data_IF_030437386529
#
_entry.id   IF_030437386529
#
_cell.length_a   1.000
_cell.length_b   1.000
_cell.length_c   1.000
_cell.angle_alpha   90.00
_cell.angle_beta   90.00
_cell.angle_gamma   90.00
#
_symmetry.space_group_name_H-M   'P 1'
#
loop_
_entity.id
_entity.type
_entity.pdbx_description
1 polymer ?
#
# COMPACT_ATOMS: atom_id res chain seq x y z
N UNK A 1 39.61 20.04 40.39
CA UNK A 1 39.96 20.75 39.87
C UNK A 1 40.74 20.87 38.87
N UNK A 2 40.97 19.54 37.87
CA UNK A 2 41.84 18.79 37.06
C UNK A 2 41.07 18.37 35.94
N UNK A 3 39.64 17.73 36.50
CA UNK A 3 38.72 17.13 35.14
C UNK A 3 37.90 17.75 34.63
N UNK A 4 37.30 19.66 34.94
CA UNK A 4 36.60 20.17 33.92
C UNK A 4 37.61 21.24 33.46
N UNK A 5 38.93 21.11 32.95
CA UNK A 5 40.17 21.80 32.50
C UNK A 5 40.10 20.93 30.98
N UNK A 6 40.01 19.30 30.83
CA UNK A 6 39.88 18.78 29.69
C UNK A 6 38.91 18.83 29.30
N UNK A 7 37.94 18.59 29.77
CA UNK A 7 36.77 18.87 28.21
C UNK A 7 36.93 19.94 27.49
N UNK A 8 37.39 21.01 28.25
CA UNK A 8 37.22 22.19 27.27
C UNK A 8 38.08 22.62 26.19
N UNK A 9 39.23 21.76 26.54
CA UNK A 9 40.23 21.65 25.11
C UNK A 9 39.87 20.73 24.50
N UNK A 10 38.92 19.22 24.29
CA UNK A 10 38.59 18.49 22.84
C UNK A 10 37.44 19.13 22.57
N UNK A 11 36.46 20.24 23.12
CA UNK A 11 35.90 21.09 21.92
C UNK A 11 36.17 22.01 21.19
N UNK A 12 37.70 22.31 21.91
CA UNK A 12 38.37 23.29 20.53
C UNK A 12 39.20 23.02 19.18
N UNK A 13 39.06 21.77 19.62
CA UNK A 13 40.14 21.16 17.94
C UNK A 13 38.77 20.56 16.86
N UNK A 14 38.31 20.14 17.45
CA UNK A 14 36.89 19.49 16.57
C UNK A 14 35.78 20.62 15.37
N UNK A 15 36.12 21.78 15.26
CA UNK A 15 35.81 23.00 14.90
C UNK A 15 36.69 23.43 13.27
N UNK A 16 37.60 22.85 13.27
CA UNK A 16 38.83 23.57 12.49
C UNK A 16 39.55 22.33 11.61
N UNK A 17 38.25 21.74 10.98
CA UNK A 17 38.59 20.53 10.18
C UNK A 17 37.43 20.36 9.11
N UNK A 18 37.54 20.12 7.90
CA UNK A 18 36.22 20.44 7.18
C UNK A 18 35.80 21.59 6.52
N UNK A 19 36.65 22.68 6.79
CA UNK A 19 36.04 23.68 5.84
C UNK A 19 36.99 24.49 4.37
N UNK A 20 37.54 23.50 3.84
CA UNK A 20 37.93 23.75 2.41
C UNK A 20 37.47 22.75 1.62
N UNK A 21 36.84 22.64 0.80
CA UNK A 21 36.02 21.62 -0.38
C UNK A 21 35.93 23.16 -1.59
N UNK A 22 36.85 23.07 -2.26
CA UNK A 22 36.83 23.82 -3.47
C UNK A 22 35.47 23.06 -4.46
N UNK A 23 34.80 23.77 -5.28
CA UNK A 23 33.86 23.57 -6.05
C UNK A 23 34.45 23.31 -7.30
N UNK A 24 35.12 22.37 -7.62
CA UNK A 24 35.22 21.75 -9.10
C UNK A 24 35.24 20.54 -9.26
N UNK A 25 34.24 19.73 -9.95
CA UNK A 25 33.85 18.42 -10.30
C UNK A 25 33.72 17.43 -9.55
N UNK A 26 32.56 17.79 -8.91
CA UNK A 26 31.76 16.82 -8.34
C UNK A 26 30.80 16.38 -10.05
N UNK A 27 31.34 15.31 -10.39
CA UNK A 27 30.57 14.43 -11.47
C UNK A 27 29.44 13.70 -10.83
N UNK A 28 28.37 14.62 -10.58
CA UNK A 28 27.32 13.83 -9.85
C UNK A 28 26.78 13.24 -11.00
N UNK A 29 27.09 11.49 -11.01
CA UNK A 29 26.32 10.33 -11.47
C UNK A 29 25.52 10.02 -10.87
N UNK A 30 23.75 11.04 -10.84
CA UNK A 30 22.45 10.68 -10.40
C UNK A 30 22.39 9.32 -11.09
N UNK A 31 22.54 8.35 -10.41
CA UNK A 31 21.74 7.38 -11.17
C UNK A 31 20.56 7.30 -10.36
N UNK A 32 19.85 7.95 -11.38
CA UNK A 32 18.15 8.01 -11.17
C UNK A 32 17.81 6.50 -11.06
N UNK A 33 17.82 5.82 -9.92
CA UNK A 33 17.31 4.74 -9.51
C UNK A 33 15.58 4.52 -9.87
N UNK A 34 15.80 4.24 -11.62
CA UNK A 34 14.64 3.89 -11.86
C UNK A 34 13.81 3.04 -11.57
N UNK A 35 12.96 3.16 -10.80
CA UNK A 35 11.91 2.56 -9.60
C UNK A 35 11.26 1.71 -11.28
N UNK A 36 11.57 0.16 -11.15
CA UNK A 36 10.20 -0.43 -11.95
C UNK A 36 9.02 -0.44 -11.51
N UNK A 37 8.29 0.48 -11.89
CA UNK A 37 7.16 0.22 -11.12
C UNK A 37 6.45 -1.37 -11.40
N UNK A 38 6.14 -2.10 -10.87
CA UNK A 38 5.50 -3.33 -10.75
C UNK A 38 4.22 -3.31 -11.37
N UNK A 39 4.03 -3.59 -12.93
CA UNK A 39 3.08 -4.21 -13.60
C UNK A 39 1.42 -4.50 -12.99
N UNK A 40 0.53 -4.49 -12.36
CA UNK A 40 -0.18 -4.71 -11.47
C UNK A 40 -1.15 -4.69 -12.31
N UNK A 41 -1.49 -4.59 -13.64
CA UNK A 41 -2.39 -4.17 -14.33
C UNK A 41 -2.82 -5.68 -15.48
N UNK A 42 -1.91 -6.43 -14.85
CA UNK A 42 -1.49 -7.66 -15.75
C UNK A 42 -2.29 -9.01 -14.49
N UNK A 43 -2.62 -8.20 -13.62
CA UNK A 43 -3.45 -9.41 -12.70
C UNK A 43 -4.36 -9.95 -12.86
N UNK A 44 -5.10 -11.21 -13.22
CA UNK A 44 -6.46 -11.03 -12.90
C UNK A 44 -6.89 -11.51 -11.46
N UNK A 45 -7.99 -10.42 -11.31
CA UNK A 45 -8.54 -10.48 -10.15
C UNK A 45 -9.20 -11.81 -9.71
N UNK A 46 -9.93 -12.29 -10.81
CA UNK A 46 -10.85 -13.34 -10.80
C UNK A 46 -10.47 -14.68 -10.40
N UNK A 47 -8.76 -14.85 -10.96
CA UNK A 47 -7.96 -16.08 -10.99
C UNK A 47 -7.43 -15.91 -9.78
N UNK A 48 -6.75 -14.98 -9.04
CA UNK A 48 -6.14 -14.57 -7.44
C UNK A 48 -7.19 -14.84 -6.69
N UNK A 49 -7.77 -13.95 -6.67
CA UNK A 49 -9.30 -14.09 -5.48
C UNK A 49 -10.20 -15.02 -5.37
N UNK A 50 -9.70 -16.22 -6.61
CA UNK A 50 -11.54 -17.23 -6.44
C UNK A 50 -10.69 -18.28 -5.24
N UNK A 51 -12.15 -18.20 -4.37
CA UNK A 51 -12.20 -18.81 -2.92
C UNK A 51 -11.90 -20.38 -3.18
N UNK A 52 -12.87 -20.70 -3.88
CA UNK A 52 -13.29 -22.06 -4.52
C UNK A 52 -11.90 -22.62 -4.82
N UNK A 53 -11.34 -22.15 -5.86
CA UNK A 53 -9.84 -22.99 -6.63
C UNK A 53 -9.03 -22.69 -5.67
N UNK A 54 -8.59 -21.64 -4.29
CA UNK A 54 -7.30 -20.93 -3.93
C UNK A 54 -7.56 -21.23 -2.16
N UNK A 55 -8.40 -21.65 -2.04
CA UNK A 55 -8.61 -21.50 -0.39
C UNK A 55 -8.94 -20.51 0.01
N UNK A 56 -9.51 -20.07 1.08
CA UNK A 56 -9.65 -19.01 2.06
C UNK A 56 -8.40 -18.43 2.59
N UNK A 57 -7.32 -19.18 3.28
CA UNK A 57 -6.23 -18.55 3.77
C UNK A 57 -4.94 -17.93 2.85
N UNK A 58 -4.98 -18.77 0.87
CA UNK A 58 -4.64 -17.87 0.25
C UNK A 58 -4.77 -17.05 -0.47
N UNK A 59 -5.93 -16.81 -0.51
CA UNK A 59 -6.93 -15.33 -0.84
C UNK A 59 -6.49 -14.46 -0.01
N UNK A 60 -6.95 -14.23 1.32
CA UNK A 60 -6.70 -13.73 2.34
C UNK A 60 -5.05 -13.14 2.62
N UNK A 61 -4.27 -13.88 1.76
CA UNK A 61 -2.62 -13.76 2.08
C UNK A 61 -2.37 -12.97 0.69
N UNK A 62 -3.00 -13.45 -0.55
CA UNK A 62 -3.27 -12.28 -1.44
C UNK A 62 -3.77 -10.81 -1.19
N UNK A 63 -4.82 -10.80 -0.50
CA UNK A 63 -5.15 -9.19 0.11
C UNK A 63 -4.43 -8.74 0.98
N UNK A 64 -3.48 -9.39 1.58
CA UNK A 64 -2.84 -8.76 2.82
C UNK A 64 -1.56 -8.18 2.08
N UNK A 65 -0.67 -9.19 0.72
CA UNK A 65 0.49 -8.83 0.24
C UNK A 65 0.09 -7.63 -0.44
N UNK A 66 -1.34 -7.38 -1.80
CA UNK A 66 -1.73 -6.43 -2.05
C UNK A 66 -2.35 -4.88 -1.76
N UNK A 67 -2.84 -5.55 -0.65
CA UNK A 67 -3.01 -4.10 0.34
C UNK A 67 -2.06 -3.43 0.89
N UNK A 68 -1.28 -3.96 1.20
CA UNK A 68 -0.05 -3.64 1.65
C UNK A 68 0.89 -2.63 0.91
N UNK A 69 0.97 -3.07 -0.25
CA UNK A 69 1.13 -1.78 -1.52
C UNK A 69 0.34 -0.86 -2.07
N UNK A 70 -0.65 -1.53 -1.89
CA UNK A 70 -2.19 -0.10 -2.49
C UNK A 70 -1.94 1.21 -1.09
N UNK A 71 -1.70 0.61 0.26
CA UNK A 71 -1.30 1.87 1.51
C UNK A 71 -0.24 2.69 0.89
N UNK A 72 0.91 1.78 1.08
CA UNK A 72 2.25 2.27 0.47
C UNK A 72 2.19 3.70 -0.44
N UNK A 73 1.30 3.20 -1.55
CA UNK A 73 0.64 4.06 -2.86
C UNK A 73 -0.23 4.93 -2.62
N UNK A 74 -0.65 4.96 -1.04
CA UNK A 74 -2.07 5.73 -0.90
C UNK A 74 -3.93 5.08 -1.79
N UNK A 75 -3.45 4.47 -2.16
CA UNK A 75 -4.26 3.94 -2.99
C UNK A 75 -5.47 2.90 -2.60
N UNK A 76 -5.45 2.87 -1.48
CA UNK A 76 -6.43 1.50 -0.82
C UNK A 76 -7.72 2.39 -0.62
N UNK A 77 -8.25 1.00 -0.92
CA UNK A 77 -9.71 0.78 -1.39
C UNK A 77 -10.52 1.25 -0.21
N UNK A 78 -11.89 2.16 0.00
CA UNK A 78 -12.81 2.33 0.74
C UNK A 78 -14.40 2.50 0.10
N UNK A 79 -15.03 1.82 0.81
CA UNK A 79 -16.12 1.54 0.19
C UNK A 79 -17.06 1.22 1.39
N UNK A 80 -18.11 2.30 1.48
CA UNK A 80 -19.66 2.87 2.86
C UNK A 80 -18.43 3.13 3.90
N UNK A 81 -17.27 3.76 3.85
CA UNK A 81 -16.09 4.13 4.82
C UNK A 81 -15.64 2.98 5.32
N UNK A 82 -15.70 1.67 5.53
CA UNK A 82 -14.36 0.88 5.55
C UNK A 82 -13.75 0.89 4.41
N UNK A 83 -12.38 0.88 5.10
CA UNK A 83 -11.48 0.59 4.78
C UNK A 83 -11.01 -0.99 4.09
N UNK A 84 -10.29 -0.98 2.76
CA UNK A 84 -9.82 -2.75 2.93
C UNK A 84 -9.14 -3.16 3.69
N UNK A 85 -8.08 -2.62 4.84
CA UNK A 85 -7.44 -3.14 5.77
C UNK A 85 -8.51 -3.70 6.77
N UNK A 86 -9.67 -2.92 6.61
CA UNK A 86 -10.89 -3.13 7.73
C UNK A 86 -11.45 -4.83 7.43
N UNK A 87 -11.72 -4.62 6.21
CA UNK A 87 -12.12 -6.55 5.28
C UNK A 87 -11.16 -7.74 5.46
N UNK A 88 -10.16 -7.33 5.42
CA UNK A 88 -9.10 -8.23 5.55
C UNK A 88 -8.51 -8.79 7.65
N UNK A 89 -8.44 -7.91 7.99
CA UNK A 89 -8.84 -8.27 9.43
C UNK A 89 -9.81 -9.45 10.03
N UNK A 90 -11.48 -8.31 9.52
CA UNK A 90 -12.52 -8.92 9.73
C UNK A 90 -12.45 -9.90 9.26
N UNK A 91 -12.03 -10.74 8.14
CA UNK A 91 -11.75 -11.85 7.33
C UNK A 91 -10.47 -12.98 7.70
N UNK A 92 -9.53 -12.32 8.30
CA UNK A 92 -8.48 -13.16 8.96
C UNK A 92 -9.17 -13.71 10.51
N UNK A 93 -10.06 -13.03 11.15
CA UNK A 93 -10.47 -13.52 12.35
C UNK A 93 -11.66 -14.00 12.38
N UNK A 94 -12.38 -14.27 11.03
CA UNK A 94 -13.54 -15.41 11.10
C UNK A 94 -12.64 -16.33 10.42
N UNK A 95 -11.78 -16.94 9.81
CA UNK A 95 -11.25 -17.38 8.86
C UNK A 95 -10.48 -18.06 10.58
N UNK A 96 -10.05 -17.92 11.44
CA UNK A 96 -9.12 -17.97 12.40
C UNK A 96 -10.31 -18.82 13.67
N UNK A 97 -11.45 -18.28 12.93
CA UNK A 97 -12.44 -18.99 14.19
C UNK A 97 -13.67 -20.23 13.89
N UNK A 98 -13.28 -20.36 12.63
CA UNK A 98 -14.11 -21.07 11.37
C UNK A 98 -15.52 -20.44 11.52
N UNK A 99 -15.90 -19.24 11.70
CA UNK A 99 -16.60 -18.42 11.11
C UNK A 99 -17.59 -18.53 10.13
N UNK A 100 -18.30 -18.70 9.67
CA UNK A 100 -19.25 -18.93 8.12
C UNK A 100 -19.79 -17.43 7.83
N UNK A 101 -19.91 -16.70 8.69
CA UNK A 101 -20.75 -15.26 8.25
C UNK A 101 -20.24 -13.95 9.21
N UNK A 102 -19.39 -12.64 8.52
CA UNK A 102 -19.35 -11.94 8.86
C UNK A 102 -20.03 -11.06 9.32
N UNK A 103 -19.83 -9.98 10.52
CA UNK A 103 -20.96 -8.59 10.22
C UNK A 103 -19.50 -7.57 9.71
N UNK A 104 -20.04 -6.77 8.53
CA UNK A 104 -19.31 -5.68 8.18
C UNK A 104 -19.45 -4.60 9.08
N UNK A 105 -18.59 -3.70 9.32
CA UNK A 105 -18.30 -2.57 10.13
C UNK A 105 -18.05 -1.35 9.35
N UNK A 106 -18.74 -0.62 10.12
CA UNK A 106 -18.35 1.03 9.62
C UNK A 106 -16.50 1.81 9.92
N UNK A 107 -16.56 2.91 9.48
CA UNK A 107 -15.13 3.84 9.39
C UNK A 107 -14.44 4.04 10.95
N UNK A 108 -15.87 3.48 11.96
CA UNK A 108 -15.60 3.33 13.40
C UNK A 108 -15.46 2.21 14.25
N UNK A 109 -15.57 1.10 12.87
CA UNK A 109 -15.59 -0.69 13.33
C UNK A 109 -16.84 -0.81 14.35
N UNK A 110 -18.00 -0.04 14.40
CA UNK A 110 -19.19 -0.35 14.27
C UNK A 110 -19.93 -1.34 13.79
N UNK A 111 -20.61 -2.33 14.15
CA UNK A 111 -21.56 -3.53 13.05
C UNK A 111 -22.14 -2.19 12.41
N UNK A 112 -22.36 -2.40 11.11
CA UNK A 112 -23.48 -1.86 9.82
C UNK A 112 -24.75 -2.31 10.23
N UNK A 113 -24.67 -3.85 10.32
CA UNK A 113 -25.83 -4.64 10.08
C UNK A 113 -26.05 -5.57 9.12
N UNK A 114 -25.01 -5.33 8.54
CA UNK A 114 -24.85 -6.26 7.34
C UNK A 114 -24.06 -7.38 7.81
N UNK A 115 -24.50 -8.28 7.28
CA UNK A 115 -23.86 -9.96 7.37
C UNK A 115 -23.44 -10.10 5.65
N UNK A 116 -22.17 -10.95 6.05
CA UNK A 116 -21.64 -12.05 4.39
C UNK A 116 -21.01 -12.83 4.96
N UNK A 117 -21.43 -13.44 4.07
CA UNK A 117 -19.81 -14.97 4.30
C UNK A 117 -18.53 -14.81 4.45
N UNK A 118 -17.93 -15.49 4.84
CA UNK A 118 -16.21 -14.89 4.91
C UNK A 118 -15.61 -15.24 4.08
N UNK A 119 -15.95 -16.36 3.05
CA UNK A 119 -15.58 -16.46 1.20
C UNK A 119 -15.70 -14.86 0.96
N UNK A 120 -16.91 -14.72 1.14
CA UNK A 120 -17.17 -13.38 0.33
C UNK A 120 -16.80 -12.21 0.38
N UNK A 121 -16.15 -12.25 2.31
CA UNK A 121 -15.56 -11.44 2.88
C UNK A 121 -14.34 -11.16 2.52
N UNK A 122 -13.57 -12.19 2.21
CA UNK A 122 -12.08 -12.75 1.42
C UNK A 122 -11.58 -12.59 0.08
N UNK A 123 -12.93 -12.84 -0.55
CA UNK A 123 -12.82 -12.85 -2.14
C UNK A 123 -12.92 -11.18 -2.49
N UNK A 124 -13.72 -10.18 -1.54
CA UNK A 124 -13.70 -8.89 -1.88
C UNK A 124 -12.66 -8.34 -1.50
N UNK A 125 -11.77 -8.89 -0.03
CA UNK A 125 -10.72 -8.00 0.24
C UNK A 125 -9.57 -8.03 -0.36
N UNK A 126 -9.69 -9.45 -1.10
CA UNK A 126 -8.16 -9.44 -2.06
C UNK A 126 -8.77 -8.74 -3.43
N UNK A 127 -9.99 -8.98 -3.78
CA UNK A 127 -10.49 -8.13 -5.25
C UNK A 127 -10.26 -6.54 -5.00
N UNK A 128 -10.43 -5.73 -4.12
CA UNK A 128 -9.89 -4.72 -3.75
C UNK A 128 -8.74 -4.37 -3.65
N UNK A 129 -7.82 -4.99 -2.63
CA UNK A 129 -6.59 -4.52 -2.82
C UNK A 129 -5.82 -4.84 -4.63
N UNK A 130 -6.12 -5.93 -5.07
CA UNK A 130 -5.48 -5.85 -6.37
C UNK A 130 -6.50 -4.81 -7.46
N UNK A 131 -7.76 -4.74 -7.28
CA UNK A 131 -8.11 -3.66 -8.27
C UNK A 131 -7.51 -2.12 -8.04
N UNK A 132 -7.28 -1.66 -6.57
CA UNK A 132 -6.33 -0.71 -6.50
C UNK A 132 -5.64 -0.15 -6.61
N UNK A 133 -4.78 -1.17 -6.65
CA UNK A 133 -3.14 -1.23 -7.95
C UNK A 133 -3.37 -1.31 -9.45
N UNK A 134 -4.49 -2.28 -9.91
CA UNK A 134 -4.31 -1.70 -11.21
C UNK A 134 -5.54 -0.49 -11.54
N UNK A 135 -6.64 0.28 -11.07
CA UNK A 135 -6.72 1.11 -11.21
C UNK A 135 -5.91 2.41 -11.20
N UNK A 136 -4.78 2.56 -10.02
CA UNK A 136 -3.98 3.11 -10.07
C UNK A 136 -3.28 3.43 -11.73
N UNK A 137 -2.64 2.22 -11.87
CA UNK A 137 -1.72 2.41 -13.26
C UNK A 137 -2.88 2.35 -14.31
N UNK A 138 -3.68 2.23 -14.72
CA UNK A 138 -4.57 2.16 -15.23
C UNK A 138 -5.61 3.91 -15.58
N UNK A 139 -5.43 4.73 -14.40
CA UNK A 139 -5.80 5.77 -14.66
C UNK A 139 -4.59 6.50 -15.05
N UNK A 140 -3.48 6.33 -15.33
CA UNK A 140 -2.26 7.28 -15.77
C UNK A 140 -2.28 6.97 -16.84
N UNK A 141 -2.91 5.91 -17.53
CA UNK A 141 -2.83 5.59 -19.39
C UNK A 141 -3.77 6.19 -19.94
N UNK A 142 -5.25 6.14 -19.29
CA UNK A 142 -6.57 6.29 -20.27
C UNK A 142 -7.04 7.78 -19.39
N UNK A 143 -6.73 8.29 -18.39
CA UNK A 143 -7.60 9.40 -18.04
C UNK A 143 -7.90 10.31 -19.13
N UNK A 144 -7.15 10.96 -19.99
CA UNK A 144 -7.45 11.06 -21.28
C UNK A 144 -8.70 10.55 -22.23
N UNK A 145 -8.79 9.98 -22.27
CA UNK A 145 -10.23 8.90 -22.31
C UNK A 145 -11.31 9.50 -21.88
N UNK A 146 -10.79 9.44 -20.43
CA UNK A 146 -12.32 10.14 -19.53
C UNK A 146 -12.06 11.67 -19.71
N UNK A 147 -11.68 12.20 -20.23
CA UNK A 147 -12.33 13.61 -20.44
C UNK A 147 -13.28 13.77 -21.52
N UNK A 148 -14.19 14.66 -21.07
CA UNK A 148 -15.63 14.35 -22.47
C UNK A 148 -15.00 15.49 -23.67
N UNK A 149 -13.78 16.33 -23.73
CA UNK A 149 -13.45 16.93 -24.60
C UNK A 149 -11.96 16.28 -25.51
N UNK A 150 -11.58 14.96 -25.01
CA UNK A 150 -10.58 14.36 -25.69
C UNK A 150 -11.13 13.34 -26.19
N UNK A 151 -11.80 13.36 -27.63
CA UNK A 151 -12.10 12.22 -28.57
C UNK A 151 -13.25 11.25 -28.50
N UNK A 152 -13.70 11.30 -27.81
CA UNK A 152 -14.96 10.20 -27.85
C UNK A 152 -15.56 10.71 -28.65
N UNK A 153 -15.53 9.92 -30.24
CA UNK A 153 -16.30 9.88 -30.87
C UNK A 153 -17.04 8.60 -31.14
N UNK A 154 -18.23 9.24 -30.69
CA UNK A 154 -19.68 8.18 -30.57
C UNK A 154 -19.93 7.98 -31.82
#
# INVERSE_FOLDING_TARGET
MKKILFIIIIIAISVAVYFTLTAKDVKSTTKVAQEVEEDYSTLDVKKECNVEVNGLQKVIETAEKYNKIAIEHKVEFMRFGMKNSQYIELSKNAIAKNEKEVALVDNKGKATGDIVSTEFATWRACSFAISALTQEIQSKKTWRLASPSDEYKY
#
